data_IF_806724942851
#
_entry.id   IF_806724942851
#
_cell.length_a   1.000
_cell.length_b   1.000
_cell.length_c   1.000
_cell.angle_alpha   90.00
_cell.angle_beta   90.00
_cell.angle_gamma   90.00
#
_symmetry.space_group_name_H-M   'P 1'
#
loop_
_entity.id
_entity.type
_entity.pdbx_description
1 polymer ?
#
# COMPACT_ATOMS: atom_id res chain seq x y z
N UNK A 1 -7.92 -3.43 -4.45
CA UNK A 1 -6.68 -4.08 -3.82
C UNK A 1 -5.55 -4.55 -4.15
N UNK A 2 -6.00 -6.27 -4.47
CA UNK A 2 -4.77 -6.91 -5.21
C UNK A 2 -5.24 -6.80 -6.78
N UNK A 3 -6.65 -6.44 -7.61
CA UNK A 3 -6.49 -6.27 -8.41
C UNK A 3 -5.55 -5.10 -9.37
N UNK A 4 -5.16 -4.62 -8.70
CA UNK A 4 -4.73 -3.02 -8.98
C UNK A 4 -3.24 -3.70 -9.12
N UNK A 5 -3.24 -5.00 -8.65
CA UNK A 5 -1.62 -5.43 -8.83
C UNK A 5 -1.43 -6.26 -10.25
N UNK A 6 -2.33 -6.35 -10.84
CA UNK A 6 -3.27 -7.40 -11.67
C UNK A 6 -3.04 -8.87 -11.19
N UNK A 7 -3.13 -8.58 -10.34
CA UNK A 7 -2.96 -10.36 -9.57
C UNK A 7 -4.18 -10.85 -9.34
N UNK A 8 -4.66 -12.40 -9.66
CA UNK A 8 -5.92 -12.80 -9.42
C UNK A 8 -5.67 -13.39 -7.82
N UNK A 9 -7.68 -13.63 -7.72
CA UNK A 9 -7.48 -13.94 -6.16
C UNK A 9 -6.52 -14.89 -5.69
N UNK A 10 -6.68 -16.53 -6.44
CA UNK A 10 -5.70 -17.59 -5.94
C UNK A 10 -4.50 -17.20 -5.81
N UNK A 11 -3.48 -16.09 -6.70
CA UNK A 11 -2.11 -16.03 -6.38
C UNK A 11 -2.26 -14.58 -5.07
N UNK A 12 -3.24 -14.08 -5.62
CA UNK A 12 -2.68 -12.91 -4.14
C UNK A 12 -3.10 -14.00 -3.09
N UNK A 13 -4.13 -14.70 -2.13
CA UNK A 13 -3.69 -15.60 -1.29
C UNK A 13 -2.61 -16.53 -1.55
N UNK A 14 -1.86 -16.79 -2.19
CA UNK A 14 -0.94 -17.47 -1.89
C UNK A 14 0.49 -16.27 -1.51
N UNK A 15 0.50 -15.10 -2.32
CA UNK A 15 1.27 -14.64 -2.19
C UNK A 15 1.84 -13.90 -0.68
N UNK A 16 0.54 -14.08 -0.65
CA UNK A 16 -0.06 -13.46 1.47
C UNK A 16 0.21 -14.60 2.51
N UNK A 17 0.35 -15.70 1.51
CA UNK A 17 0.54 -17.43 2.45
C UNK A 17 -1.01 -17.33 3.63
N UNK A 18 -2.41 -16.98 2.68
CA UNK A 18 -3.40 -17.08 3.22
C UNK A 18 -4.49 -18.10 2.37
N UNK A 19 -5.64 -18.47 3.27
CA UNK A 19 -6.44 -19.22 1.79
C UNK A 19 -7.33 -18.39 1.69
N UNK A 20 -8.10 -18.50 0.16
CA UNK A 20 -8.84 -17.80 -0.75
C UNK A 20 -9.87 -17.97 -0.28
N UNK A 21 -10.60 -18.40 0.96
CA UNK A 21 -11.50 -18.28 1.72
C UNK A 21 -11.28 -16.90 2.73
N UNK A 22 -10.32 -17.17 3.63
CA UNK A 22 -9.64 -15.96 4.12
C UNK A 22 -9.50 -14.51 3.63
N UNK A 23 -8.71 -14.62 2.44
CA UNK A 23 -8.70 -13.26 1.19
C UNK A 23 -10.24 -12.84 1.10
N UNK A 24 -10.81 -13.62 1.00
CA UNK A 24 -12.76 -13.18 0.53
C UNK A 24 -13.49 -12.97 1.57
N UNK A 25 -12.91 -13.22 2.89
CA UNK A 25 -13.95 -12.76 3.74
C UNK A 25 -13.43 -11.10 4.03
N UNK A 26 -11.88 -11.10 4.20
CA UNK A 26 -11.51 -9.78 3.88
C UNK A 26 -11.96 -8.52 3.35
N UNK A 27 -12.02 -8.76 1.23
CA UNK A 27 -12.59 -8.57 0.57
C UNK A 27 -14.44 -7.87 0.73
N UNK A 28 -14.83 -8.94 1.72
CA UNK A 28 -16.29 -8.71 1.26
C UNK A 28 -16.41 -8.06 2.79
N UNK A 29 -15.58 -7.71 3.60
CA UNK A 29 -15.56 -6.81 4.46
C UNK A 29 -16.38 -7.36 6.15
N UNK A 30 -16.24 -8.76 5.78
CA UNK A 30 -16.50 -9.30 7.10
C UNK A 30 -16.11 -9.32 8.27
N UNK A 31 -14.41 -9.31 8.07
CA UNK A 31 -13.47 -9.37 8.89
C UNK A 31 -12.78 -9.14 8.57
N UNK A 32 -11.87 -8.10 9.56
CA UNK A 32 -11.07 -7.07 9.46
C UNK A 32 -9.26 -8.01 8.75
N UNK A 33 -8.92 -7.15 8.03
CA UNK A 33 -7.61 -7.21 7.41
C UNK A 33 -6.80 -6.60 8.48
N UNK A 34 -5.68 -8.21 8.82
CA UNK A 34 -4.14 -7.92 9.40
C UNK A 34 -3.57 -6.27 8.96
N UNK A 35 -2.79 -5.59 10.23
CA UNK A 35 -2.38 -4.64 10.13
C UNK A 35 -0.94 -5.28 9.14
N UNK A 36 -0.39 -5.85 9.39
CA UNK A 36 1.29 -5.99 8.66
C UNK A 36 0.66 -6.80 7.05
N UNK A 37 -0.56 -7.17 6.78
CA UNK A 37 -1.16 -7.44 5.26
C UNK A 37 -1.78 -6.35 4.47
N UNK A 38 -2.62 -5.08 5.63
CA UNK A 38 -2.57 -4.46 5.22
C UNK A 38 -1.88 -3.14 4.79
N UNK A 39 -0.81 -3.39 5.21
CA UNK A 39 1.00 -2.58 5.40
C UNK A 39 1.49 -3.45 3.70
N UNK A 40 1.80 -4.14 3.78
CA UNK A 40 2.50 -4.75 2.96
C UNK A 40 1.20 -4.66 1.25
N UNK A 41 0.01 -4.83 1.87
CA UNK A 41 -0.94 -4.72 0.14
C UNK A 41 -0.43 -3.20 -0.05
N UNK A 42 -0.07 -2.25 0.54
CA UNK A 42 0.00 -0.44 0.78
C UNK A 42 1.47 -0.53 0.01
N UNK A 43 2.38 -1.35 0.74
CA UNK A 43 3.46 -1.06 -0.11
C UNK A 43 3.92 -1.22 -1.48
N UNK A 44 3.14 -2.65 -1.67
CA UNK A 44 3.02 -3.29 -3.29
C UNK A 44 2.39 -1.89 -3.92
N UNK A 45 1.30 -1.79 -3.76
CA UNK A 45 0.41 -0.79 -4.59
C UNK A 45 1.56 0.75 -4.65
N UNK A 46 2.44 1.05 -4.06
CA UNK A 46 3.33 2.18 -3.77
C UNK A 46 2.27 3.54 -3.15
N UNK A 47 1.57 2.98 -1.82
CA UNK A 47 0.74 3.83 -1.67
C UNK A 47 1.60 4.06 -0.13
N UNK A 48 1.28 4.77 0.68
CA UNK A 48 1.85 5.91 2.17
C UNK A 48 1.59 4.47 3.03
N UNK A 49 1.96 4.28 3.96
CA UNK A 49 1.58 3.65 4.81
C UNK A 49 0.87 4.28 5.89
N UNK A 50 -0.06 3.90 6.68
CA UNK A 50 -0.61 4.24 8.08
C UNK A 50 0.25 5.00 8.98
N UNK A 51 0.30 6.28 9.41
CA UNK A 51 1.47 6.67 10.22
C UNK A 51 2.50 7.27 9.51
N UNK A 52 3.32 6.97 8.22
CA UNK A 52 4.53 7.92 8.25
C UNK A 52 4.00 9.10 7.60
N UNK A 53 4.44 10.26 7.89
CA UNK A 53 4.69 11.85 7.14
C UNK A 53 5.35 11.43 5.72
N UNK A 54 3.79 11.75 4.88
CA UNK A 54 4.35 12.11 3.23
C UNK A 54 5.57 12.42 3.06
N UNK A 55 6.66 11.58 2.60
CA UNK A 55 8.11 12.12 1.78
C UNK A 55 7.69 13.60 1.07
N UNK A 56 8.04 14.52 1.78
CA UNK A 56 7.88 15.52 0.72
C UNK A 56 9.05 15.53 0.53
N UNK A 57 9.14 15.19 -0.97
CA UNK A 57 10.44 15.90 -1.97
C UNK A 57 10.43 17.34 -1.35
N UNK A 58 11.93 17.65 -0.50
CA UNK A 58 12.05 18.95 -0.57
C UNK A 58 12.90 19.07 -1.91
N UNK A 59 12.17 19.60 -2.32
CA UNK A 59 12.37 20.10 -3.88
C UNK A 59 13.11 21.59 -3.14
N UNK A 60 14.50 21.17 -3.68
CA UNK A 60 16.02 22.54 -3.26
C UNK A 60 15.53 23.59 -4.01
N UNK A 61 15.28 24.28 -2.79
CA UNK A 61 14.61 26.14 -3.09
C UNK A 61 16.43 26.66 -3.05
N UNK A 62 16.74 25.99 -4.57
CA UNK A 62 18.42 26.52 -5.12
C UNK A 62 17.35 27.57 -6.32
N UNK A 63 17.58 29.29 -6.15
CA UNK A 63 17.90 30.37 -6.71
C UNK A 63 16.14 30.92 -6.22
N UNK A 64 16.61 32.24 -6.07
CA UNK A 64 17.14 33.65 -5.92
C UNK A 64 17.58 34.28 -5.01
N UNK A 65 18.42 34.55 -4.54
CA UNK A 65 18.44 36.13 -3.20
C UNK A 65 19.63 36.68 -4.32
N UNK A 66 19.62 37.05 -5.63
CA UNK A 66 20.45 38.02 -6.05
C UNK A 66 20.14 39.34 -5.24
N UNK A 67 21.12 39.94 -4.47
CA UNK A 67 20.60 41.04 -4.06
C UNK A 67 20.41 42.23 -5.43
N UNK A 68 20.23 43.28 -5.05
CA UNK A 68 20.89 44.91 -5.60
C UNK A 68 21.67 45.39 -4.54
#
# INVERSE_FOLDING_TARGET
MYKSLGMELAACAKYLHVTERTLHNWLSSKRYIPFATGNLLRLLNRMNLPGQPRHIRKRRLSSARRKP
#
